data_IF_820285298614
#
_entry.id   IF_820285298614
#
_cell.length_a   1.000
_cell.length_b   1.000
_cell.length_c   1.000
_cell.angle_alpha   90.00
_cell.angle_beta   90.00
_cell.angle_gamma   90.00
#
_symmetry.space_group_name_H-M   'P 1'
#
loop_
_entity.id
_entity.type
_entity.pdbx_description
1 polymer ?
#
# COMPACT_ATOMS: atom_id res chain seq x y z
N UNK A 1 -35.41 31.52 -13.56
CA UNK A 1 -33.76 32.34 -13.25
C UNK A 1 -33.28 31.72 -11.85
N UNK A 2 -33.60 31.97 -11.05
CA UNK A 2 -33.31 31.65 -9.26
C UNK A 2 -33.08 30.19 -9.16
N UNK A 3 -34.34 29.50 -9.70
CA UNK A 3 -34.42 28.17 -9.18
C UNK A 3 -33.59 27.05 -10.11
N UNK A 4 -33.29 27.37 -11.34
CA UNK A 4 -31.63 26.71 -11.83
C UNK A 4 -30.75 27.17 -11.45
N UNK A 5 -30.21 27.84 -10.82
CA UNK A 5 -29.28 28.79 -10.17
C UNK A 5 -29.26 28.14 -8.63
N UNK A 6 -30.22 27.68 -8.06
CA UNK A 6 -30.04 26.31 -6.96
C UNK A 6 -29.78 25.33 -7.12
N UNK A 7 -30.57 24.47 -8.38
CA UNK A 7 -30.22 23.10 -8.52
C UNK A 7 -28.88 23.00 -9.25
N UNK A 8 -28.57 24.29 -10.04
CA UNK A 8 -27.14 23.72 -10.60
C UNK A 8 -26.10 23.79 -9.00
N UNK A 9 -25.96 24.54 -8.41
CA UNK A 9 -24.99 24.50 -7.02
C UNK A 9 -25.76 23.57 -5.99
N UNK A 10 -26.40 22.87 -5.65
CA UNK A 10 -26.97 21.72 -4.88
C UNK A 10 -26.29 20.44 -6.17
N UNK A 11 -26.41 20.16 -7.56
CA UNK A 11 -25.38 19.87 -8.23
C UNK A 11 -24.32 19.59 -8.32
N UNK A 12 -23.56 20.54 -8.31
CA UNK A 12 -22.26 21.08 -7.93
C UNK A 12 -21.86 20.45 -6.59
N UNK A 13 -22.31 20.50 -5.65
CA UNK A 13 -22.07 20.27 -3.88
C UNK A 13 -21.81 18.47 -4.10
N UNK A 14 -22.87 18.37 -4.64
CA UNK A 14 -23.19 16.63 -4.95
C UNK A 14 -21.20 15.69 -5.42
N UNK A 15 -21.06 16.43 -6.86
CA UNK A 15 -20.32 15.84 -7.10
C UNK A 15 -18.94 16.00 -6.39
N UNK A 16 -18.72 17.26 -5.58
CA UNK A 16 -17.77 17.24 -4.25
C UNK A 16 -17.95 16.19 -3.66
N UNK A 17 -18.93 15.56 -3.22
CA UNK A 17 -19.07 14.62 -2.18
C UNK A 17 -18.82 12.74 -2.93
N UNK A 18 -18.51 12.95 -3.81
CA UNK A 18 -18.17 11.75 -4.42
C UNK A 18 -16.67 11.32 -4.46
N UNK A 19 -16.05 12.38 -3.88
CA UNK A 19 -14.41 11.74 -3.70
C UNK A 19 -13.78 11.11 -2.30
N UNK A 20 -15.05 11.13 -1.72
CA UNK A 20 -14.49 10.73 0.20
C UNK A 20 -14.67 9.17 -0.20
N UNK A 21 -13.09 8.76 -0.29
CA UNK A 21 -12.85 7.63 0.19
C UNK A 21 -12.68 6.93 1.64
N UNK A 22 -13.08 5.85 2.06
CA UNK A 22 -12.50 5.57 3.47
C UNK A 22 -11.01 5.74 3.97
N UNK A 23 -10.97 5.89 5.19
CA UNK A 23 -9.76 6.53 5.79
C UNK A 23 -9.30 5.51 6.59
N UNK A 24 -8.32 5.83 6.70
CA UNK A 24 -7.16 4.68 7.68
C UNK A 24 -7.77 4.45 9.06
N UNK A 25 -8.34 5.23 9.37
CA UNK A 25 -9.39 5.70 10.77
C UNK A 25 -10.29 4.56 10.89
N UNK A 26 -11.05 4.65 9.96
CA UNK A 26 -12.33 3.70 10.07
C UNK A 26 -12.06 2.10 10.14
N UNK A 27 -10.40 1.96 10.10
CA UNK A 27 -10.00 0.46 9.84
C UNK A 27 -9.18 0.34 12.22
N UNK A 28 -9.92 1.38 12.66
CA UNK A 28 -8.54 1.21 13.61
C UNK A 28 -8.43 0.42 14.62
N UNK A 29 -10.02 -0.30 14.61
CA UNK A 29 -10.17 -1.11 15.65
C UNK A 29 -10.26 -2.18 14.98
N UNK A 30 -10.53 -2.72 13.65
CA UNK A 30 -10.31 -4.18 13.21
C UNK A 30 -9.08 -4.69 13.98
N UNK A 31 -8.77 -6.49 13.36
CA UNK A 31 -7.45 -7.05 14.09
C UNK A 31 -7.47 -8.07 12.99
N UNK A 32 -6.03 -9.04 13.23
CA UNK A 32 -5.07 -8.61 13.96
C UNK A 32 -4.67 -7.19 13.39
N UNK A 33 -3.23 -6.44 14.32
CA UNK A 33 -3.22 -5.22 14.23
C UNK A 33 -1.64 -5.75 13.87
N UNK A 34 -1.38 -4.67 11.74
CA UNK A 34 -0.04 -4.92 11.53
C UNK A 34 0.88 -4.54 12.06
N UNK A 35 2.04 -5.60 12.51
CA UNK A 35 3.20 -5.02 12.50
C UNK A 35 4.22 -5.12 11.25
N UNK A 36 4.89 -4.45 10.76
CA UNK A 36 5.62 -4.85 9.67
C UNK A 36 6.60 -5.59 10.18
N UNK A 37 7.47 -5.00 11.09
CA UNK A 37 8.47 -6.10 11.83
C UNK A 37 8.28 -7.86 11.73
N UNK A 38 6.99 -7.54 12.37
CA UNK A 38 6.55 -9.37 12.74
C UNK A 38 5.78 -9.72 10.72
N UNK A 39 5.06 -9.01 10.57
CA UNK A 39 4.61 -9.76 9.06
C UNK A 39 5.69 -10.07 7.92
N UNK A 40 6.52 -9.01 7.98
CA UNK A 40 7.37 -9.05 6.77
C UNK A 40 8.76 -9.03 7.72
N UNK A 41 8.86 -10.57 8.24
CA UNK A 41 10.05 -11.54 8.61
C UNK A 41 9.98 -12.94 8.16
N UNK A 42 11.54 -13.23 7.85
CA UNK A 42 11.56 -14.11 7.16
C UNK A 42 11.71 -14.76 5.26
N UNK A 43 11.53 -15.71 5.49
CA UNK A 43 10.89 -15.72 3.57
C UNK A 43 9.40 -15.23 3.03
N UNK A 44 8.84 -14.67 2.43
CA UNK A 44 7.65 -14.70 1.81
C UNK A 44 7.70 -14.38 0.28
N UNK A 45 6.12 -15.04 0.13
CA UNK A 45 6.32 -14.63 -1.32
C UNK A 45 4.80 -14.34 -1.45
N UNK A 46 4.99 -13.25 -2.58
CA UNK A 46 3.57 -12.57 -2.92
C UNK A 46 3.12 -12.59 -4.61
N UNK A 47 2.39 -12.43 -4.48
CA UNK A 47 1.52 -12.30 -5.95
C UNK A 47 0.73 -11.33 -6.31
N UNK A 48 0.93 -10.83 -7.45
CA UNK A 48 0.30 -9.38 -7.71
C UNK A 48 -0.42 -9.34 -9.11
N UNK A 49 -1.16 -8.50 -9.52
CA UNK A 49 -1.49 -7.86 -10.97
C UNK A 49 -0.83 -5.84 -10.82
N UNK A 50 -1.16 -6.02 -12.34
CA UNK A 50 -0.84 -4.44 -12.74
C UNK A 50 -2.07 -4.32 -13.19
N UNK A 51 -3.18 -3.55 -13.08
CA UNK A 51 -4.24 -3.60 -14.23
C UNK A 51 -4.57 -1.79 -14.47
N UNK A 52 -4.63 -1.54 -15.93
CA UNK A 52 -4.74 -0.51 -16.61
C UNK A 52 -6.11 0.17 -15.62
N UNK A 53 -6.54 1.60 -16.34
CA UNK A 53 -7.57 2.21 -15.97
C UNK A 53 -8.63 1.99 -16.09
N UNK A 54 -9.24 0.92 -16.84
CA UNK A 54 -9.88 0.13 -17.23
C UNK A 54 -10.48 -0.87 -16.07
N UNK A 55 -9.08 -1.68 -15.77
CA UNK A 55 -9.55 -2.81 -14.48
C UNK A 55 -8.58 -3.93 -15.44
N UNK A 56 -8.63 -3.96 -16.32
CA UNK A 56 -7.96 -4.88 -17.60
C UNK A 56 -6.56 -5.41 -16.58
N UNK A 57 -6.12 -6.38 -16.22
CA UNK A 57 -4.98 -6.98 -16.09
C UNK A 57 -3.82 -7.02 -17.50
N UNK A 58 -3.14 -6.16 -17.41
CA UNK A 58 -1.55 -5.70 -17.98
C UNK A 58 -0.54 -6.62 -17.95
N UNK A 59 -0.33 -7.14 -16.67
CA UNK A 59 0.91 -7.97 -15.89
C UNK A 59 0.39 -8.35 -14.77
N UNK A 60 0.98 -9.73 -14.90
CA UNK A 60 1.63 -10.25 -13.43
C UNK A 60 2.68 -10.49 -12.74
N UNK A 61 2.54 -11.15 -11.75
CA UNK A 61 4.03 -11.17 -10.95
C UNK A 61 3.95 -11.85 -9.64
N UNK A 62 5.42 -12.71 -9.56
CA UNK A 62 4.99 -13.28 -8.19
C UNK A 62 6.33 -12.69 -7.84
N UNK A 63 6.95 -12.50 -6.38
CA UNK A 63 7.62 -12.12 -5.51
C UNK A 63 8.22 -13.03 -4.43
N UNK A 64 9.32 -13.23 -4.64
CA UNK A 64 10.15 -13.92 -3.45
C UNK A 64 11.11 -12.90 -2.53
N UNK A 65 10.51 -12.63 -1.02
CA UNK A 65 10.95 -11.71 -0.21
C UNK A 65 12.47 -12.60 0.50
N UNK A 66 13.02 -11.66 0.80
CA UNK A 66 14.14 -12.35 1.92
C UNK A 66 14.31 -10.90 2.86
N UNK A 67 13.05 -10.99 3.75
CA UNK A 67 13.01 -10.22 5.02
C UNK A 67 13.65 -10.52 6.45
N UNK A 68 14.47 -9.53 6.81
CA UNK A 68 15.26 -9.09 8.47
C UNK A 68 15.97 -8.20 8.72
N UNK A 69 15.64 -8.23 10.32
CA UNK A 69 15.24 -7.32 11.22
C UNK A 69 16.40 -6.89 11.90
N UNK A 70 17.15 -6.39 12.56
CA UNK A 70 17.99 -5.71 13.17
C UNK A 70 17.91 -4.78 14.89
N UNK A 71 18.34 -4.77 15.24
CA UNK A 71 18.04 -2.85 16.44
C UNK A 71 19.73 -2.59 16.09
N UNK A 72 19.52 -0.97 15.36
CA UNK A 72 20.49 0.05 15.22
C UNK A 72 20.38 1.14 15.89
N UNK A 73 20.95 1.50 16.97
CA UNK A 73 20.76 2.91 17.64
C UNK A 73 18.91 2.75 18.37
N UNK A 74 19.13 1.65 19.00
CA UNK A 74 17.67 1.78 19.30
C UNK A 74 16.39 1.36 18.75
N UNK A 75 16.64 1.36 17.37
CA UNK A 75 15.47 1.23 16.43
C UNK A 75 15.55 0.18 15.52
N UNK A 76 14.13 -0.62 15.36
CA UNK A 76 13.95 -1.68 14.52
C UNK A 76 14.86 -1.33 13.11
N UNK A 77 15.72 -1.80 12.00
CA UNK A 77 15.60 -1.83 10.84
C UNK A 77 15.48 -2.92 10.12
N UNK A 78 14.43 -2.71 9.16
CA UNK A 78 14.31 -4.34 8.16
C UNK A 78 14.90 -3.86 6.69
N UNK A 79 15.21 -5.00 6.29
CA UNK A 79 15.90 -4.99 5.34
C UNK A 79 14.56 -5.98 4.43
N UNK A 80 14.54 -5.77 3.29
CA UNK A 80 13.43 -6.56 2.51
C UNK A 80 14.30 -6.48 1.44
N UNK A 81 14.43 -7.99 0.99
CA UNK A 81 15.16 -7.98 -0.53
C UNK A 81 14.17 -8.92 -1.29
N UNK A 82 13.39 -8.13 -2.03
CA UNK A 82 12.74 -8.67 -3.28
C UNK A 82 12.94 -8.52 -4.93
N UNK A 83 13.07 -10.49 -5.15
CA UNK A 83 12.50 -10.60 -5.88
C UNK A 83 12.18 -11.02 -7.52
N UNK A 84 11.31 -9.78 -7.90
CA UNK A 84 10.24 -9.90 -9.01
C UNK A 84 10.44 -10.63 -10.04
N UNK A 85 9.16 -11.59 -10.52
CA UNK A 85 9.13 -12.35 -11.74
C UNK A 85 7.66 -11.99 -12.43
N UNK A 86 7.64 -11.28 -13.71
CA UNK A 86 6.78 -10.78 -14.21
C UNK A 86 6.62 -11.82 -15.53
N UNK A 87 4.79 -12.03 -15.64
CA UNK A 87 4.89 -12.71 -16.86
C UNK A 87 5.00 -12.26 -18.09
N UNK A 88 5.59 -11.98 -18.31
CA UNK A 88 6.60 -10.94 -19.40
C UNK A 88 8.27 -12.06 -19.54
N UNK A 89 8.24 -12.47 -18.54
CA UNK A 89 9.68 -13.29 -18.18
C UNK A 89 10.39 -12.38 -18.02
N UNK A 90 10.31 -11.00 -18.11
CA UNK A 90 11.01 -10.02 -17.37
C UNK A 90 11.57 -10.31 -15.21
N UNK A 91 12.42 -9.60 -15.03
CA UNK A 91 12.70 -9.49 -13.64
C UNK A 91 13.33 -9.01 -13.38
N UNK A 92 12.96 -8.16 -11.90
CA UNK A 92 13.65 -7.32 -11.48
C UNK A 92 13.92 -7.78 -9.64
N UNK A 93 15.28 -7.19 -9.08
CA UNK A 93 14.94 -7.04 -7.65
C UNK A 93 15.17 -5.60 -7.14
N UNK A 94 14.44 -5.17 -5.60
CA UNK A 94 14.41 -4.04 -4.90
C UNK A 94 14.36 -4.73 -3.65
N UNK A 95 15.31 -3.61 -2.82
CA UNK A 95 15.99 -3.45 -1.32
C UNK A 95 14.94 -2.58 -1.05
N UNK A 96 14.30 -2.70 -0.26
CA UNK A 96 13.75 -1.71 1.21
C UNK A 96 14.54 -2.05 2.49
N UNK A 97 14.91 -0.81 2.48
CA UNK A 97 15.38 -0.58 4.42
C UNK A 97 14.17 0.39 5.21
N UNK A 98 13.97 -0.60 6.00
CA UNK A 98 12.49 0.08 6.60
C UNK A 98 13.06 0.59 8.29
N UNK A 99 12.63 1.94 8.69
CA UNK A 99 13.10 2.52 10.17
C UNK A 99 12.36 2.21 10.56
N UNK A 100 12.19 1.91 12.17
CA UNK A 100 10.73 2.22 13.25
C UNK A 100 11.09 3.50 13.38
N UNK A 101 10.26 4.98 13.41
CA UNK A 101 10.73 6.00 14.08
C UNK A 101 10.01 6.20 15.41
N UNK A 102 8.76 5.83 15.48
CA UNK A 102 7.53 5.05 16.52
C UNK A 102 7.08 3.68 16.49
N UNK A 103 6.02 3.77 17.38
CA UNK A 103 5.85 2.04 17.45
C UNK A 103 4.63 2.24 16.64
N UNK A 104 5.36 1.37 15.34
CA UNK A 104 4.37 1.19 14.29
C UNK A 104 4.23 1.95 13.33
N UNK A 105 5.13 2.80 13.24
CA UNK A 105 5.65 3.73 12.63
C UNK A 105 6.88 3.93 11.81
N UNK A 106 6.91 3.45 10.42
CA UNK A 106 7.86 3.19 9.85
C UNK A 106 7.98 4.18 8.54
N UNK A 107 9.75 4.36 8.16
CA UNK A 107 10.15 5.29 7.07
C UNK A 107 11.30 4.37 6.31
N UNK A 108 10.89 4.79 4.63
CA UNK A 108 12.14 3.70 3.87
C UNK A 108 12.14 4.24 2.73
#
# INVERSE_FOLDING_TARGET
>A
MKIIYRLLAIFLIGLLAACAGPKVSDYASQKPVLDLSEYFNGTLAAYGIFTDRSGEVVKRFTVSMKCRWEVIDGKKVGTLDESFEYSDGTKQKRIWKLTEVSPGKYIG
#
